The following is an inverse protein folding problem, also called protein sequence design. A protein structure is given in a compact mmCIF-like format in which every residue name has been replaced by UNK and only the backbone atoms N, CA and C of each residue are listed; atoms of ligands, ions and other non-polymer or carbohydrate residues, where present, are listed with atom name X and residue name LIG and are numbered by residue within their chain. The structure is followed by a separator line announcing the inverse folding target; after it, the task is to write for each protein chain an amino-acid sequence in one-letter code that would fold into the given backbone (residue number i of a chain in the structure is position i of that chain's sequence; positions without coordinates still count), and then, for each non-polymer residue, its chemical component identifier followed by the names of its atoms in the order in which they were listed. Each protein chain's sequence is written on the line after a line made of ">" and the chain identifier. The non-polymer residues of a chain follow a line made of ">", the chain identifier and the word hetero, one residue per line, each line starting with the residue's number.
data_IF_024884110550
#
_entry.id   IF_024884110550
#
_cell.length_a   1.000
_cell.length_b   1.000
_cell.length_c   1.000
_cell.angle_alpha   90.00
_cell.angle_beta   90.00
_cell.angle_gamma   90.00
#
_symmetry.space_group_name_H-M   'P 1'
#
loop_
_entity.id
_entity.type
_entity.pdbx_description
1 polymer ?
#
# COMPACT_ATOMS: atom_id res chain seq x y z
N UNK A 1 -38.26 -22.06 2.28
CA UNK A 1 -38.60 -19.88 2.36
C UNK A 1 -39.33 -19.83 1.05
N UNK A 2 -40.04 -19.07 1.12
CA UNK A 2 -40.51 -18.32 -0.72
C UNK A 2 -39.35 -17.33 -0.87
N UNK A 3 -38.66 -17.02 -1.80
CA UNK A 3 -37.99 -16.12 -2.23
C UNK A 3 -38.57 -14.85 -2.68
N UNK A 4 -38.28 -13.70 -2.17
CA UNK A 4 -39.23 -12.36 -2.10
C UNK A 4 -38.45 -11.37 -2.60
N UNK A 5 -38.34 -10.57 -3.50
CA UNK A 5 -37.98 -9.12 -3.69
C UNK A 5 -38.77 -7.86 -3.32
N UNK A 6 -38.12 -6.94 -2.05
CA UNK A 6 -39.35 -5.80 -1.95
C UNK A 6 -38.43 -4.67 -2.45
N UNK A 7 -39.46 -3.80 -3.54
CA UNK A 7 -38.95 -2.63 -4.03
C UNK A 7 -39.63 -1.47 -3.05
N UNK A 8 -38.86 -0.33 -3.06
CA UNK A 8 -39.48 1.01 -2.85
C UNK A 8 -38.68 1.70 -3.38
N UNK A 9 -39.13 3.39 -4.31
CA UNK A 9 -38.36 4.07 -4.68
C UNK A 9 -37.01 4.14 -5.88
N UNK A 10 -37.43 2.93 -6.49
CA UNK A 10 -36.24 2.59 -7.36
C UNK A 10 -34.91 2.35 -6.46
N UNK A 11 -35.21 1.66 -5.77
CA UNK A 11 -34.27 0.60 -4.41
C UNK A 11 -34.91 -0.62 -4.30
N UNK A 12 -34.12 -1.84 -4.64
CA UNK A 12 -34.19 -3.07 -4.49
C UNK A 12 -33.81 -3.02 -2.93
N UNK A 13 -35.06 -2.54 -1.81
CA UNK A 13 -34.51 -2.53 -0.56
C UNK A 13 -34.37 -3.87 0.60
N UNK A 14 -35.12 -5.10 0.15
CA UNK A 14 -34.88 -5.97 0.67
C UNK A 14 -34.97 -7.66 -0.60
N UNK A 15 -33.95 -8.36 0.06
CA UNK A 15 -34.41 -9.93 -0.58
C UNK A 15 -33.76 -10.95 0.57
N UNK A 16 -34.59 -11.17 -0.11
CA UNK A 16 -34.97 -13.09 1.18
C UNK A 16 -35.11 -14.16 0.99
N UNK A 17 -34.68 -15.23 1.23
CA UNK A 17 -34.78 -17.05 0.86
C UNK A 17 -34.00 -17.19 -0.36
N UNK A 18 -33.40 -16.52 -0.48
CA UNK A 18 -32.19 -16.40 -2.41
C UNK A 18 -31.33 -17.47 -1.97
N UNK A 19 -31.18 -18.49 -2.66
CA UNK A 19 -29.84 -19.57 -2.63
C UNK A 19 -29.37 -19.91 -3.99
N UNK A 20 -28.15 -20.34 -4.04
CA UNK A 20 -27.38 -20.57 -5.29
C UNK A 20 -27.33 -19.50 -5.88
N UNK A 21 -28.03 -19.79 -7.31
CA UNK A 21 -27.62 -18.52 -8.10
C UNK A 21 -28.67 -17.39 -8.90
N UNK A 22 -28.48 -16.23 -8.61
CA UNK A 22 -30.05 -15.30 -8.48
C UNK A 22 -29.71 -13.78 -10.05
N UNK A 23 -30.51 -14.21 -10.90
CA UNK A 23 -30.52 -13.11 -11.93
C UNK A 23 -31.48 -12.04 -11.31
N UNK A 24 -31.04 -11.13 -10.97
CA UNK A 24 -32.17 -9.88 -10.56
C UNK A 24 -32.81 -8.92 -12.26
N UNK A 25 -33.68 -9.01 -11.65
CA UNK A 25 -34.89 -8.54 -13.14
C UNK A 25 -34.48 -7.09 -13.50
N UNK A 26 -34.48 -6.85 -14.64
CA UNK A 26 -33.95 -5.64 -14.89
C UNK A 26 -35.27 -4.78 -14.93
N UNK A 27 -35.14 -3.34 -14.86
CA UNK A 27 -35.68 -2.27 -15.39
C UNK A 27 -36.77 -1.49 -13.76
N UNK A 28 -36.66 -2.08 -12.72
CA UNK A 28 -37.50 -1.55 -12.04
C UNK A 28 -36.66 -1.02 -10.28
N UNK A 29 -34.93 -0.70 -10.54
CA UNK A 29 -34.31 -0.28 -9.60
C UNK A 29 -33.51 0.11 -10.02
N UNK A 30 -32.62 1.43 -9.52
CA UNK A 30 -31.73 1.69 -9.86
C UNK A 30 -30.04 1.36 -8.95
N UNK A 31 -30.64 0.59 -8.17
CA UNK A 31 -29.83 0.37 -6.32
C UNK A 31 -30.21 -0.69 -5.49
N UNK A 32 -29.37 -1.14 -5.47
CA UNK A 32 -28.68 -2.08 -4.04
C UNK A 32 -29.35 -1.52 -2.78
N UNK A 33 -30.55 -1.63 -2.25
CA UNK A 33 -30.34 -0.78 -1.12
C UNK A 33 -29.64 -1.22 -0.06
N UNK A 34 -29.50 -0.38 1.34
CA UNK A 34 -28.54 -1.14 2.47
C UNK A 34 -28.75 -2.25 3.01
N UNK A 35 -28.10 -3.05 3.01
CA UNK A 35 -28.43 -4.32 3.56
C UNK A 35 -29.13 -5.61 2.91
N UNK A 36 -29.88 -5.16 1.68
CA UNK A 36 -31.11 -5.70 0.90
C UNK A 36 -30.77 -7.34 1.00
N UNK A 37 -29.69 -7.74 0.57
CA UNK A 37 -29.21 -9.14 0.69
C UNK A 37 -28.44 -9.80 1.82
N UNK A 38 -28.35 -8.78 3.13
CA UNK A 38 -27.03 -9.18 4.54
C UNK A 38 -28.26 -9.72 4.98
N UNK A 39 -27.72 -10.77 5.75
CA UNK A 39 -28.26 -11.61 7.10
C UNK A 39 -28.02 -12.64 7.02
N UNK A 40 -28.56 -13.75 7.31
CA UNK A 40 -28.96 -15.66 7.51
C UNK A 40 -29.78 -15.66 6.44
N UNK A 41 -31.01 -15.40 6.21
CA UNK A 41 -31.89 -15.73 5.27
C UNK A 41 -30.92 -15.53 4.33
N UNK A 42 -30.16 -15.18 3.28
CA UNK A 42 -29.91 -15.64 2.32
C UNK A 42 -28.52 -16.13 2.34
N UNK A 43 -27.76 -16.62 3.63
CA UNK A 43 -26.63 -17.32 3.72
C UNK A 43 -26.24 -18.56 2.51
N UNK A 44 -27.47 -18.92 1.86
CA UNK A 44 -27.22 -20.20 0.53
C UNK A 44 -26.99 -19.07 -0.53
N UNK A 45 -27.12 -18.35 -0.49
CA UNK A 45 -26.81 -17.27 -1.81
C UNK A 45 -24.97 -17.23 -2.68
N UNK A 46 -24.85 -18.22 -3.72
CA UNK A 46 -23.80 -18.81 -3.82
C UNK A 46 -23.37 -17.61 -5.40
N UNK A 47 -24.32 -17.15 -6.10
CA UNK A 47 -23.88 -16.45 -6.87
C UNK A 47 -25.05 -14.81 -7.04
N UNK A 48 -24.34 -13.49 -7.82
CA UNK A 48 -25.78 -12.62 -7.99
C UNK A 48 -25.40 -12.43 -9.35
N UNK A 49 -26.51 -12.10 -10.37
CA UNK A 49 -26.27 -11.30 -11.88
C UNK A 49 -26.91 -9.79 -11.16
N UNK A 50 -26.33 -8.46 -11.49
CA UNK A 50 -27.07 -7.49 -11.35
C UNK A 50 -27.24 -6.87 -13.14
N UNK A 51 -28.90 -6.22 -12.85
CA UNK A 51 -29.11 -5.86 -14.23
C UNK A 51 -28.66 -4.48 -14.83
N UNK A 52 -28.39 -3.76 -15.88
CA UNK A 52 -27.92 -2.72 -16.38
C UNK A 52 -28.36 -1.59 -15.64
N UNK A 53 -29.64 -1.79 -14.80
CA UNK A 53 -30.54 -0.73 -14.31
C UNK A 53 -29.13 -0.06 -13.22
N UNK A 54 -28.74 -0.68 -11.92
CA UNK A 54 -27.92 -0.76 -11.18
C UNK A 54 -26.88 0.14 -10.94
N UNK A 55 -26.90 1.52 -10.79
CA UNK A 55 -25.71 1.94 -10.68
C UNK A 55 -25.06 2.50 -9.20
N UNK A 56 -25.41 2.14 -8.35
CA UNK A 56 -25.20 2.10 -6.96
C UNK A 56 -25.58 1.04 -5.99
N UNK A 57 -24.42 0.53 -5.07
CA UNK A 57 -24.96 -0.65 -4.62
C UNK A 57 -24.40 -0.20 -2.80
N UNK A 58 -25.62 0.31 -2.08
CA UNK A 58 -25.95 1.01 -0.93
C UNK A 58 -24.88 0.23 0.47
N UNK A 59 -24.66 0.84 0.99
CA UNK A 59 -24.14 0.27 2.28
C UNK A 59 -24.18 -0.97 2.43
N UNK A 60 -23.43 -1.96 3.00
CA UNK A 60 -23.34 -3.42 3.40
C UNK A 60 -24.89 -3.98 2.62
N UNK A 61 -25.07 -3.98 1.30
CA UNK A 61 -26.19 -4.46 0.79
C UNK A 61 -25.64 -5.87 0.87
N UNK A 62 -24.80 -6.59 1.19
CA UNK A 62 -24.35 -8.04 1.03
C UNK A 62 -23.48 -8.70 2.04
N UNK A 63 -23.51 -7.72 2.97
CA UNK A 63 -22.41 -8.15 4.10
C UNK A 63 -23.02 -8.97 4.96
N UNK A 64 -21.94 -10.11 4.81
CA UNK A 64 -22.39 -10.95 5.69
C UNK A 64 -22.51 -12.77 4.87
N UNK A 65 -22.66 -12.29 3.72
CA UNK A 65 -22.91 -13.47 2.69
C UNK A 65 -21.99 -14.48 2.38
N UNK A 66 -21.77 -15.19 3.72
CA UNK A 66 -20.66 -15.85 3.67
C UNK A 66 -20.52 -16.69 2.72
N UNK A 67 -21.31 -17.33 2.09
CA UNK A 67 -21.19 -18.51 0.79
C UNK A 67 -21.05 -17.51 -0.85
N UNK A 68 -21.15 -16.40 -0.80
CA UNK A 68 -21.46 -15.46 -1.86
C UNK A 68 -19.80 -15.92 -2.37
N UNK A 69 -20.07 -16.29 -3.67
CA UNK A 69 -18.63 -16.47 -4.65
C UNK A 69 -17.98 -15.65 -5.70
N UNK A 70 -19.62 -15.56 -6.41
CA UNK A 70 -19.49 -14.42 -7.38
C UNK A 70 -20.41 -13.38 -7.77
N UNK A 71 -20.20 -12.12 -7.37
CA UNK A 71 -20.93 -10.97 -8.29
C UNK A 71 -20.66 -10.72 -9.61
N UNK A 72 -21.90 -10.55 -10.27
CA UNK A 72 -21.83 -9.96 -11.86
C UNK A 72 -22.17 -8.68 -11.98
N UNK A 73 -21.52 -7.88 -12.35
CA UNK A 73 -21.54 -6.77 -12.70
C UNK A 73 -22.19 -6.76 -13.95
N UNK A 74 -23.36 -5.15 -14.14
CA UNK A 74 -23.66 -5.45 -15.79
C UNK A 74 -21.69 -4.85 -16.52
N UNK A 75 -21.97 -5.01 -18.15
CA UNK A 75 -20.36 -4.92 -18.92
C UNK A 75 -21.09 -3.68 -19.29
N UNK A 76 -22.42 -2.90 -19.19
CA UNK A 76 -22.41 -1.62 -20.31
C UNK A 76 -22.73 -0.36 -19.21
N UNK A 77 -22.58 -0.78 -17.69
CA UNK A 77 -23.20 0.27 -16.61
C UNK A 77 -22.21 0.51 -15.73
N UNK A 78 -21.83 1.78 -15.09
CA UNK A 78 -20.88 2.03 -14.30
C UNK A 78 -21.78 2.11 -12.84
N UNK A 79 -20.69 1.17 -11.71
CA UNK A 79 -21.11 0.99 -11.01
C UNK A 79 -20.54 1.45 -9.48
N UNK A 80 -21.39 1.86 -8.76
CA UNK A 80 -20.91 2.70 -6.92
C UNK A 80 -21.11 1.82 -6.05
N UNK A 81 -19.87 1.23 -5.44
CA UNK A 81 -19.34 0.23 -4.31
C UNK A 81 -19.70 0.94 -3.29
N UNK A 82 -20.58 1.44 -2.40
CA UNK A 82 -20.53 2.10 -0.97
C UNK A 82 -20.03 1.09 0.12
N UNK A 83 -19.95 1.85 1.26
CA UNK A 83 -19.00 1.47 2.38
C UNK A 83 -19.19 -0.18 3.01
N UNK A 84 -18.50 -1.05 3.24
CA UNK A 84 -19.25 -2.34 3.84
C UNK A 84 -19.69 -3.16 3.28
N UNK A 85 -20.40 -3.04 1.44
CA UNK A 85 -20.86 -4.32 0.35
C UNK A 85 -20.89 -5.74 0.97
N UNK A 86 -19.57 -6.33 0.50
CA UNK A 86 -19.14 -7.07 0.56
C UNK A 86 -18.64 -7.61 2.29
N UNK A 87 -18.40 -6.82 2.83
CA UNK A 87 -17.65 -6.64 4.31
C UNK A 87 -18.35 -8.48 4.94
N UNK A 88 -16.98 -8.81 5.21
CA UNK A 88 -17.58 -10.29 5.57
C UNK A 88 -17.93 -11.66 4.82
N UNK A 89 -17.80 -11.12 3.16
CA UNK A 89 -18.39 -12.17 1.87
C UNK A 89 -16.58 -13.11 2.30
N UNK A 90 -16.46 -14.05 2.86
CA UNK A 90 -15.49 -14.84 3.00
C UNK A 90 -15.15 -15.87 1.82
N UNK A 91 -16.18 -16.23 1.38
CA UNK A 91 -15.90 -16.92 0.26
C UNK A 91 -15.84 -16.45 -1.33
N UNK A 92 -16.45 -15.05 -1.10
CA UNK A 92 -16.40 -14.08 -2.48
C UNK A 92 -14.86 -14.37 -3.09
N UNK A 93 -14.80 -14.84 -4.54
CA UNK A 93 -13.48 -15.11 -5.32
C UNK A 93 -13.59 -14.01 -6.42
N UNK A 94 -14.41 -13.42 -6.84
CA UNK A 94 -14.81 -12.63 -8.01
C UNK A 94 -15.64 -11.83 -8.17
N UNK A 95 -15.42 -10.81 -8.53
CA UNK A 95 -16.02 -10.19 -9.06
C UNK A 95 -16.01 -9.53 -10.26
N UNK A 96 -16.89 -10.13 -11.30
CA UNK A 96 -16.86 -10.19 -13.18
C UNK A 96 -17.40 -8.63 -12.79
N UNK A 97 -16.41 -7.99 -14.36
CA UNK A 97 -16.92 -6.75 -14.42
C UNK A 97 -16.40 -5.76 -13.18
N UNK A 98 -15.74 -6.04 -13.05
CA UNK A 98 -15.13 -5.32 -11.41
C UNK A 98 -14.29 -3.43 -11.91
N UNK A 99 -14.05 -3.83 -13.09
CA UNK A 99 -13.32 -2.20 -14.33
C UNK A 99 -14.36 -1.48 -14.74
N UNK A 100 -15.90 -1.90 -14.08
CA UNK A 100 -17.08 -1.01 -13.92
C UNK A 100 -17.00 -0.16 -12.96
N UNK A 101 -16.19 -0.62 -11.81
CA UNK A 101 -16.37 0.34 -10.63
C UNK A 101 -15.95 1.46 -10.97
N UNK A 102 -16.44 2.83 -10.30
CA UNK A 102 -16.33 4.07 -10.50
C UNK A 102 -15.63 4.91 -8.80
N UNK A 103 -16.17 3.89 -8.20
CA UNK A 103 -16.03 4.29 -6.80
C UNK A 103 -16.11 3.01 -5.71
N UNK A 104 -15.46 2.91 -5.07
CA UNK A 104 -15.02 1.76 -3.84
C UNK A 104 -15.23 2.71 -2.17
N UNK A 105 -16.08 2.68 -1.49
CA UNK A 105 -16.15 2.64 -0.53
C UNK A 105 -15.32 2.38 0.53
N UNK A 106 -15.39 2.57 2.25
CA UNK A 106 -15.09 2.14 3.23
C UNK A 106 -15.05 0.55 3.25
N UNK A 107 -14.32 -0.12 3.48
CA UNK A 107 -14.35 -1.65 4.37
C UNK A 107 -15.33 -2.37 2.91
N UNK A 108 -15.39 -1.97 1.50
CA UNK A 108 -16.42 -2.09 0.89
C UNK A 108 -16.07 -4.00 1.06
N UNK A 109 -15.10 -4.68 0.45
CA UNK A 109 -14.22 -6.14 0.30
C UNK A 109 -13.83 -6.30 1.65
N UNK A 110 -13.50 -5.89 3.19
CA UNK A 110 -13.09 -6.25 4.14
C UNK A 110 -13.70 -7.65 4.65
N UNK A 111 -12.21 -8.35 4.69
CA UNK A 111 -12.21 -9.95 4.84
C UNK A 111 -13.01 -10.66 3.77
N UNK A 112 -13.01 -10.18 2.79
CA UNK A 112 -13.30 -11.07 1.56
C UNK A 112 -11.59 -11.96 1.08
N UNK A 113 -11.93 -13.11 2.26
CA UNK A 113 -10.69 -13.94 2.29
C UNK A 113 -10.13 -14.62 1.16
N UNK A 114 -11.70 -15.42 0.32
CA UNK A 114 -11.32 -15.99 -0.98
C UNK A 114 -10.90 -14.83 -2.08
N UNK A 115 -11.11 -13.41 -2.39
CA UNK A 115 -11.03 -13.19 -3.05
C UNK A 115 -9.56 -12.87 -3.91
N UNK A 116 -9.59 -13.21 -4.72
CA UNK A 116 -7.81 -13.99 -5.37
C UNK A 116 -7.37 -12.33 -6.35
N UNK A 117 -8.58 -11.89 -7.37
CA UNK A 117 -8.57 -10.98 -8.27
C UNK A 117 -9.45 -9.83 -8.01
N UNK A 118 -8.84 -8.62 -8.59
CA UNK A 118 -9.68 -7.37 -8.83
C UNK A 118 -9.13 -6.74 -10.15
N UNK A 119 -9.80 -6.30 -11.06
CA UNK A 119 -9.49 -5.47 -11.82
C UNK A 119 -10.06 -4.11 -11.77
N UNK A 120 -9.20 -3.05 -11.77
CA UNK A 120 -10.23 -1.81 -11.46
C UNK A 120 -9.80 -0.69 -13.22
N UNK A 121 -11.02 -0.32 -13.38
CA UNK A 121 -11.67 0.38 -14.60
C UNK A 121 -10.44 1.87 -14.70
N UNK A 122 -10.40 2.20 -15.53
CA UNK A 122 -9.74 3.64 -15.74
C UNK A 122 -10.71 4.64 -15.40
N UNK A 123 -11.71 4.54 -14.59
CA UNK A 123 -13.40 5.25 -14.21
C UNK A 123 -12.95 5.44 -12.92
N UNK A 124 -12.10 4.52 -12.23
CA UNK A 124 -12.20 4.45 -10.72
C UNK A 124 -11.64 6.01 -10.10
N UNK A 125 -12.14 6.10 -8.90
CA UNK A 125 -11.51 7.71 -8.48
C UNK A 125 -11.00 7.35 -7.12
N UNK A 126 -11.58 6.57 -6.50
CA UNK A 126 -11.48 6.23 -5.18
C UNK A 126 -11.94 5.17 -4.54
N UNK A 127 -10.51 4.97 -4.04
CA UNK A 127 -10.51 3.63 -3.43
C UNK A 127 -11.08 4.07 -1.34
N UNK A 128 -11.68 3.32 -0.96
CA UNK A 128 -11.88 3.91 0.60
C UNK A 128 -10.61 3.33 1.68
N UNK A 129 -10.80 3.62 3.45
CA UNK A 129 -10.34 3.22 3.90
C UNK A 129 -10.05 1.27 4.42
N UNK A 130 -9.60 0.70 4.44
CA UNK A 130 -9.98 -0.22 4.56
C UNK A 130 -10.70 -1.50 3.71
N UNK A 131 -10.57 -0.56 2.02
CA UNK A 131 -11.59 -1.34 1.63
C UNK A 131 -11.06 -2.98 0.83
N UNK A 132 -10.11 -3.27 1.09
CA UNK A 132 -9.48 -4.68 0.80
C UNK A 132 -8.92 -5.12 2.20
N UNK A 133 -9.02 -4.53 3.11
CA UNK A 133 -8.79 -5.26 4.42
C UNK A 133 -8.74 -6.58 4.49
N UNK A 134 -7.83 -7.40 4.45
CA UNK A 134 -7.99 -8.57 5.18
C UNK A 134 -8.76 -10.05 3.74
N UNK A 135 -8.30 -9.26 2.50
CA UNK A 135 -8.34 -10.07 0.89
C UNK A 135 -6.98 -10.56 1.40
N UNK A 136 -7.05 -11.77 2.54
CA UNK A 136 -5.74 -12.49 2.68
C UNK A 136 -5.51 -13.38 1.18
N UNK A 137 -6.09 -13.80 0.08
CA UNK A 137 -5.97 -14.37 -1.06
C UNK A 137 -5.80 -13.53 -2.16
N UNK A 138 -5.67 -12.17 -1.85
CA UNK A 138 -5.40 -11.19 -3.24
C UNK A 138 -3.91 -11.24 -3.55
N UNK A 139 -3.54 -11.39 -5.05
CA UNK A 139 -2.33 -11.72 -5.31
C UNK A 139 -1.41 -10.95 -5.94
N UNK A 140 -2.17 -9.57 -6.62
CA UNK A 140 -1.75 -8.55 -7.61
C UNK A 140 -2.44 -7.22 -7.05
N UNK A 141 -2.24 -6.27 -7.45
CA UNK A 141 -3.19 -4.90 -7.51
C UNK A 141 -2.46 -4.17 -8.31
N UNK A 142 -3.25 -3.77 -9.42
CA UNK A 142 -2.68 -2.49 -10.17
C UNK A 142 -3.55 -1.30 -10.00
N UNK A 143 -3.07 -0.33 -9.57
CA UNK A 143 -3.70 1.04 -9.77
C UNK A 143 -4.03 1.88 -11.01
N UNK A 144 -5.20 1.93 -11.21
CA UNK A 144 -5.48 3.09 -12.47
C UNK A 144 -5.40 4.01 -12.63
N UNK A 145 -4.57 4.76 -13.88
CA UNK A 145 -4.27 6.06 -13.91
C UNK A 145 -5.10 6.92 -13.47
N UNK A 146 -6.17 7.10 -13.13
CA UNK A 146 -7.01 7.96 -13.21
C UNK A 146 -7.52 8.11 -11.51
N UNK A 147 -6.94 6.96 -10.88
CA UNK A 147 -7.14 7.21 -9.05
C UNK A 147 -6.72 8.33 -8.79
N UNK A 148 -7.48 9.11 -7.73
CA UNK A 148 -7.17 10.52 -6.98
C UNK A 148 -7.11 9.93 -5.64
N UNK A 149 -7.63 9.25 -4.58
CA UNK A 149 -7.28 8.57 -3.37
C UNK A 149 -7.27 7.35 -3.13
N UNK A 150 -6.53 6.67 -2.23
CA UNK A 150 -6.45 4.88 -1.51
C UNK A 150 -6.47 5.10 0.05
N UNK A 151 -7.47 4.83 0.49
CA UNK A 151 -7.73 5.13 1.86
C UNK A 151 -6.53 4.57 2.95
N UNK A 152 -6.50 5.08 4.47
CA UNK A 152 -5.73 4.38 4.99
C UNK A 152 -5.87 2.55 5.23
N UNK A 153 -5.17 1.80 5.45
CA UNK A 153 -4.93 -0.03 5.47
C UNK A 153 -6.10 -0.70 4.44
N UNK A 154 -5.87 0.31 3.08
CA UNK A 154 -6.87 -0.15 2.20
C UNK A 154 -6.80 -1.46 1.69
N UNK A 155 -5.36 -2.27 1.25
CA UNK A 155 -4.83 -3.43 1.51
C UNK A 155 -4.71 -4.26 2.93
N UNK A 156 -4.39 -3.68 3.92
CA UNK A 156 -3.70 -4.09 5.26
C UNK A 156 -4.18 -5.33 4.85
N UNK A 157 -3.49 -6.32 5.63
CA UNK A 157 -3.71 -8.12 5.65
C UNK A 157 -4.06 -8.58 4.67
N UNK A 158 -3.54 -8.13 3.27
CA UNK A 158 -3.64 -9.27 2.11
C UNK A 158 -2.32 -10.00 1.99
N UNK A 159 -2.65 -10.63 2.85
CA UNK A 159 -1.00 -12.10 3.00
C UNK A 159 -0.66 -12.85 1.85
N UNK A 160 -1.64 -12.54 0.75
CA UNK A 160 -1.24 -13.32 -0.34
C UNK A 160 -0.62 -12.01 -1.59
N UNK A 161 -0.51 -10.93 -1.65
CA UNK A 161 -0.62 -10.18 -2.25
C UNK A 161 1.30 -9.56 -2.18
N UNK A 162 1.49 -10.15 -3.58
CA UNK A 162 2.99 -10.39 -3.64
C UNK A 162 3.85 -9.28 -5.08
N UNK A 163 2.58 -8.54 -5.63
CA UNK A 163 2.75 -7.73 -6.50
C UNK A 163 2.01 -6.13 -6.47
N UNK A 164 2.51 -4.66 -6.53
CA UNK A 164 1.68 -3.55 -6.55
C UNK A 164 2.19 -2.65 -7.64
N UNK A 165 1.72 -1.71 -8.30
CA UNK A 165 1.76 -1.11 -9.29
C UNK A 165 0.47 -0.18 -9.08
N UNK A 166 1.59 1.03 -9.14
CA UNK A 166 0.52 2.45 -8.69
C UNK A 166 0.88 3.71 -10.14
N UNK A 167 -0.15 4.29 -10.75
CA UNK A 167 0.45 5.19 -11.66
C UNK A 167 1.46 5.97 -11.19
N UNK A 168 2.38 6.67 -12.14
CA UNK A 168 2.99 7.55 -11.76
C UNK A 168 2.65 9.22 -11.19
N UNK A 169 1.20 9.00 -11.63
CA UNK A 169 0.33 10.80 -11.00
C UNK A 169 0.06 10.47 -9.51
N UNK A 170 0.08 9.10 -9.20
CA UNK A 170 -0.54 8.80 -7.65
C UNK A 170 0.37 9.73 -6.76
N UNK A 171 -0.30 10.87 -6.40
CA UNK A 171 0.59 11.93 -5.14
C UNK A 171 1.07 11.43 -3.73
N UNK A 172 -0.23 11.35 -3.54
CA UNK A 172 -0.59 10.73 -2.04
C UNK A 172 -0.85 8.82 -1.53
N UNK A 173 -0.10 8.62 -1.35
CA UNK A 173 -0.51 7.22 -0.39
C UNK A 173 -0.95 7.05 1.08
N UNK A 174 -1.36 6.28 1.80
CA UNK A 174 -2.46 6.43 2.73
C UNK A 174 -1.36 5.76 4.09
N UNK A 175 -1.50 5.88 5.37
CA UNK A 175 -1.13 5.43 6.34
C UNK A 175 -1.88 3.84 6.26
N UNK A 176 -0.58 2.67 6.82
CA UNK A 176 -1.06 1.26 6.65
C UNK A 176 -1.53 0.79 5.81
N UNK A 177 -1.08 1.37 4.17
CA UNK A 177 -1.90 0.77 2.76
C UNK A 177 -1.58 -0.60 2.91
N UNK A 178 -0.35 -0.89 3.21
CA UNK A 178 0.03 -2.53 2.82
C UNK A 178 0.43 -3.33 4.33
N UNK A 179 -0.28 -2.53 5.49
CA UNK A 179 0.66 -3.35 6.51
C UNK A 179 0.33 -4.77 6.51
N UNK A 180 1.49 -5.58 7.21
CA UNK A 180 1.18 -7.25 6.66
C UNK A 180 1.12 -7.55 5.74
N UNK A 181 1.42 -6.82 4.73
CA UNK A 181 1.17 -7.90 3.13
C UNK A 181 2.32 -8.43 3.16
N UNK A 182 2.11 -10.09 3.92
CA UNK A 182 3.53 -10.89 4.16
C UNK A 182 4.30 -11.38 3.22
N UNK A 183 3.58 -11.48 2.25
CA UNK A 183 3.97 -11.86 0.52
C UNK A 183 4.37 -10.98 -0.01
N UNK A 184 4.73 -9.43 0.04
CA UNK A 184 4.83 -8.24 -1.07
C UNK A 184 6.35 -8.35 -0.91
N UNK A 185 6.87 -8.56 -2.33
CA UNK A 185 7.90 -8.46 -2.16
C UNK A 185 9.08 -7.02 -2.74
N UNK A 186 8.27 -7.08 -3.99
CA UNK A 186 8.63 -5.37 -4.87
C UNK A 186 7.67 -4.22 -4.11
N UNK A 187 7.84 -3.53 -4.22
CA UNK A 187 7.30 -1.98 -4.24
C UNK A 187 7.91 -0.95 -4.74
N UNK A 188 7.00 -0.13 -5.78
CA UNK A 188 7.59 1.28 -6.42
C UNK A 188 6.49 2.11 -6.14
N UNK A 189 7.51 2.95 -5.25
CA UNK A 189 6.77 4.60 -5.13
C UNK A 189 6.72 5.28 -6.54
N UNK A 190 5.42 5.71 -6.71
CA UNK A 190 5.09 6.91 -7.51
C UNK A 190 6.16 8.34 -7.14
N UNK A 191 6.83 8.57 -8.33
CA UNK A 191 7.89 9.76 -8.31
C UNK A 191 6.84 11.00 -7.94
N UNK A 192 5.82 11.30 -7.59
CA UNK A 192 4.65 11.87 -7.20
C UNK A 192 5.02 12.80 -6.06
N UNK A 193 5.50 10.86 -5.13
CA UNK A 193 5.08 11.10 -3.80
C UNK A 193 5.95 11.78 -3.30
N UNK A 194 5.73 12.88 -2.38
CA UNK A 194 6.53 13.24 -1.17
C UNK A 194 6.91 12.98 0.36
N UNK A 195 5.57 12.05 0.72
CA UNK A 195 6.15 11.41 1.79
C UNK A 195 5.80 9.89 1.78
N UNK A 196 6.31 8.80 2.15
CA UNK A 196 5.95 7.54 2.74
C UNK A 196 5.47 7.65 4.09
N UNK A 197 3.99 6.77 4.14
CA UNK A 197 3.37 7.61 5.32
C UNK A 197 3.56 6.47 6.50
N UNK A 198 2.77 6.77 7.98
CA UNK A 198 2.73 6.19 8.82
C UNK A 198 2.44 4.25 8.58
N UNK A 199 3.30 3.67 9.45
CA UNK A 199 2.80 2.35 8.76
C UNK A 199 2.55 1.42 7.68
N UNK A 200 3.20 2.15 6.73
CA UNK A 200 2.68 1.74 5.27
C UNK A 200 3.19 0.50 4.66
N UNK A 201 4.30 0.26 4.99
CA UNK A 201 4.90 -1.09 4.77
C UNK A 201 5.36 -1.91 6.05
N UNK A 202 4.78 -1.59 7.58
CA UNK A 202 4.75 -2.51 8.37
C UNK A 202 4.47 -4.24 8.50
N UNK A 203 5.51 -4.62 9.23
CA UNK A 203 5.59 -6.65 8.61
C UNK A 203 5.50 -6.68 7.35
N UNK A 204 5.78 -6.32 6.09
CA UNK A 204 5.75 -6.37 5.45
C UNK A 204 7.08 -7.63 5.02
N UNK A 205 7.51 -8.64 5.26
CA UNK A 205 8.27 -9.73 5.84
C UNK A 205 8.64 -10.18 5.02
N UNK A 206 8.55 -10.27 3.89
CA UNK A 206 9.13 -10.55 2.25
C UNK A 206 9.50 -9.68 1.65
N UNK A 207 9.23 -8.41 1.82
CA UNK A 207 10.16 -6.78 1.24
C UNK A 207 11.55 -6.92 1.33
N UNK A 208 12.29 -7.15 -0.26
CA UNK A 208 13.35 -7.29 0.12
C UNK A 208 14.36 -5.65 -0.24
N UNK A 209 13.95 -5.08 -1.14
CA UNK A 209 14.63 -4.14 -1.87
C UNK A 209 13.10 -2.94 -1.76
N UNK A 210 13.71 -1.67 -1.43
CA UNK A 210 13.04 -0.68 -2.27
C UNK A 210 13.73 1.12 -2.56
N UNK A 211 13.19 1.77 -3.32
CA UNK A 211 13.82 2.77 -3.90
C UNK A 211 12.95 3.76 -3.47
N UNK A 212 13.38 4.83 -2.67
CA UNK A 212 12.93 6.13 -2.12
C UNK A 212 12.98 7.19 -3.19
N UNK A 213 12.27 7.66 -3.83
CA UNK A 213 12.82 8.25 -5.10
C UNK A 213 13.28 10.06 -4.55
N UNK A 214 13.61 10.90 -5.59
CA UNK A 214 13.88 12.09 -4.75
C UNK A 214 13.15 12.86 -4.29
N UNK A 215 11.95 12.82 -4.90
CA UNK A 215 11.08 13.86 -4.85
C UNK A 215 10.35 13.46 -2.65
N UNK A 216 11.03 12.22 -2.23
CA UNK A 216 10.08 12.38 -1.46
C UNK A 216 10.97 12.62 -0.18
N UNK A 217 10.48 13.80 0.24
CA UNK A 217 11.15 14.18 1.72
C UNK A 217 11.10 13.49 3.43
N UNK A 218 10.11 12.58 3.19
CA UNK A 218 9.70 11.99 4.62
C UNK A 218 9.57 10.69 4.42
N UNK A 219 10.14 9.89 5.22
CA UNK A 219 9.61 8.26 5.72
C UNK A 219 9.21 8.21 7.30
N UNK A 220 7.81 8.14 7.00
CA UNK A 220 7.27 8.48 8.57
C UNK A 220 7.46 6.95 9.10
N UNK A 221 6.77 7.74 10.70
CA UNK A 221 7.26 6.61 11.61
C UNK A 221 6.77 5.13 11.12
N UNK A 222 7.23 4.06 11.57
CA UNK A 222 7.27 2.41 11.53
C UNK A 222 6.61 2.27 10.10
N UNK A 223 7.31 2.87 9.13
CA UNK A 223 6.73 2.64 7.38
C UNK A 223 7.43 1.53 7.26
N UNK A 224 8.80 0.95 7.44
CA UNK A 224 9.06 -0.24 7.30
C UNK A 224 9.36 -1.10 8.14
N UNK A 225 8.79 -1.07 9.58
CA UNK A 225 9.24 -1.44 10.57
C UNK A 225 8.75 -2.95 10.19
N UNK A 226 9.71 -4.16 10.81
CA UNK A 226 8.95 -5.57 11.00
C UNK A 226 9.58 -6.14 9.47
N UNK A 227 9.87 -5.75 8.45
CA UNK A 227 10.50 -6.11 6.93
C UNK A 227 11.15 -6.77 6.96
N UNK A 228 11.10 -7.95 7.40
CA UNK A 228 12.45 -9.12 7.69
C UNK A 228 13.56 -9.07 7.23
N UNK A 229 12.99 -9.13 6.06
CA UNK A 229 13.80 -9.69 4.60
C UNK A 229 14.27 -8.37 3.71
N UNK A 230 13.89 -7.21 3.93
CA UNK A 230 14.45 -5.76 3.30
C UNK A 230 15.98 -5.92 3.62
N UNK A 231 16.35 -6.00 3.02
CA UNK A 231 18.26 -6.13 2.63
C UNK A 231 19.11 -4.44 1.63
N UNK A 232 17.94 -3.89 1.12
CA UNK A 232 18.02 -3.15 0.14
C UNK A 232 17.60 -1.82 0.50
N UNK A 233 17.63 -1.07 0.80
CA UNK A 233 17.51 0.55 0.79
C UNK A 233 17.83 1.85 -0.18
N UNK A 234 17.69 1.96 -1.04
CA UNK A 234 18.05 3.11 -1.53
C UNK A 234 17.56 4.25 -1.49
N UNK A 235 17.78 5.18 -0.99
CA UNK A 235 17.48 6.60 -0.66
C UNK A 235 18.29 7.36 -1.91
N UNK A 236 16.97 8.34 -2.29
CA UNK A 236 17.81 9.66 -3.43
C UNK A 236 18.04 10.94 -2.60
N UNK A 237 18.26 11.86 -3.61
CA UNK A 237 18.83 13.01 -2.48
C UNK A 237 17.26 14.09 -2.42
N UNK A 238 16.60 13.60 -1.36
CA UNK A 238 15.52 14.32 -1.25
C UNK A 238 14.96 14.49 0.69
N UNK A 239 15.45 12.91 0.96
CA UNK A 239 14.78 13.07 2.38
C UNK A 239 14.66 13.85 3.38
N UNK A 240 14.44 14.26 3.96
CA UNK A 240 15.20 15.57 5.14
C UNK A 240 14.28 15.03 6.42
N UNK A 241 13.55 13.56 6.31
CA UNK A 241 13.24 13.28 7.46
C UNK A 241 12.93 11.93 7.57
N UNK A 242 13.40 11.20 8.55
CA UNK A 242 13.57 9.63 8.81
C UNK A 242 12.47 9.42 10.38
N UNK A 243 11.09 8.95 10.46
CA UNK A 243 10.52 8.61 11.48
C UNK A 243 11.15 7.56 12.45
N UNK A 244 10.27 7.61 13.72
CA UNK A 244 10.07 6.88 14.68
C UNK A 244 10.17 5.33 14.55
N UNK A 245 10.50 4.80 14.73
CA UNK A 245 10.98 3.23 14.14
C UNK A 245 10.60 2.84 12.97
N UNK A 246 11.32 3.44 11.83
CA UNK A 246 11.04 3.84 10.31
C UNK A 246 11.60 1.74 10.10
N UNK A 247 12.47 1.65 10.49
CA UNK A 247 13.78 0.46 10.00
C UNK A 247 13.45 -0.20 10.97
N UNK A 248 12.82 0.04 12.26
CA UNK A 248 13.04 -1.09 13.44
C UNK A 248 12.33 -2.61 12.86
N UNK A 249 13.07 -3.80 13.50
CA UNK A 249 13.21 -5.20 13.08
C UNK A 249 13.36 -5.74 11.69
N UNK A 250 14.21 -4.63 11.39
CA UNK A 250 14.81 -5.36 10.11
C UNK A 250 15.90 -6.04 9.73
N UNK A 251 15.89 -7.06 10.18
CA UNK A 251 17.27 -8.16 10.63
C UNK A 251 17.87 -8.43 9.29
N UNK A 252 17.83 -8.32 8.20
CA UNK A 252 18.08 -8.69 6.81
C UNK A 252 19.08 -7.26 6.49
N UNK A 253 18.99 -5.99 6.91
CA UNK A 253 19.42 -4.68 6.74
C UNK A 253 20.84 -4.57 6.93
N UNK A 254 21.67 -4.62 6.42
CA UNK A 254 23.03 -4.38 6.22
C UNK A 254 23.54 -2.93 6.07
N UNK A 255 23.11 -2.60 4.90
CA UNK A 255 23.74 -1.09 4.87
C UNK A 255 22.49 -0.24 4.12
N UNK A 256 22.85 0.88 4.42
CA UNK A 256 22.05 2.10 4.01
C UNK A 256 22.20 3.32 4.03
N UNK A 257 22.71 3.88 2.45
CA UNK A 257 22.86 5.23 2.43
C UNK A 257 22.08 6.59 2.83
N UNK A 258 22.73 7.23 3.59
CA UNK A 258 21.54 8.42 3.84
C UNK A 258 22.14 9.36 3.10
N UNK A 259 21.55 10.26 2.21
CA UNK A 259 21.84 11.63 1.64
C UNK A 259 22.34 12.38 2.77
N UNK A 260 22.83 13.57 1.81
CA UNK A 260 23.51 14.88 2.98
C UNK A 260 22.18 15.69 3.30
N UNK A 261 21.07 15.73 2.41
CA UNK A 261 19.70 15.92 2.97
C UNK A 261 19.01 15.74 3.96
N UNK A 262 19.04 15.24 4.75
CA UNK A 262 18.79 14.20 6.06
C UNK A 262 19.04 15.38 7.20
N UNK A 263 18.06 15.67 7.48
CA UNK A 263 17.96 16.81 9.12
C UNK A 263 16.92 16.01 9.96
N UNK A 264 16.37 15.31 9.73
CA UNK A 264 15.52 14.43 11.54
C UNK A 264 15.63 12.94 11.43
N UNK A 265 16.10 12.40 12.60
CA UNK A 265 15.95 11.01 12.62
C UNK A 265 15.23 10.75 13.74
N UNK A 266 14.09 9.78 13.68
CA UNK A 266 13.38 9.92 14.65
C UNK A 266 13.76 8.58 15.66
N UNK A 267 13.14 8.62 16.92
CA UNK A 267 13.48 7.47 17.91
C UNK A 267 13.61 6.00 17.08
N UNK A 268 14.68 5.66 17.52
CA UNK A 268 14.59 4.06 17.42
C UNK A 268 14.77 3.45 15.74
N UNK A 269 15.16 4.93 14.75
CA UNK A 269 14.85 4.70 13.52
C UNK A 269 15.17 3.53 12.54
N UNK A 270 16.25 2.94 13.02
CA UNK A 270 17.21 1.67 12.69
C UNK A 270 17.05 0.47 14.08
N UNK A 271 16.08 0.65 15.07
CA UNK A 271 15.88 0.09 16.43
C UNK A 271 16.77 0.88 17.34
N UNK A 272 16.61 0.49 18.60
CA UNK A 272 17.27 0.80 19.66
C UNK A 272 17.58 -0.45 20.61
N UNK A 273 18.25 -1.80 20.21
CA UNK A 273 18.40 -2.53 20.99
C UNK A 273 19.64 -3.07 20.15
N UNK A 274 20.96 -3.85 20.58
CA UNK A 274 21.34 -4.72 19.87
C UNK A 274 21.03 -5.71 18.79
N UNK A 275 21.28 -5.89 18.11
CA UNK A 275 20.14 -6.95 16.93
C UNK A 275 20.50 -8.60 17.84
N UNK A 276 20.04 -8.77 17.44
CA UNK A 276 20.20 -10.82 17.73
C UNK A 276 21.21 -11.49 17.64
N UNK A 277 21.60 -10.98 16.01
CA UNK A 277 23.27 -11.53 15.13
C UNK A 277 24.32 -11.20 15.75
N UNK A 278 24.27 -9.75 16.41
CA UNK A 278 25.26 -9.29 17.08
C UNK A 278 26.07 -8.21 15.99
N UNK A 279 25.41 -8.44 14.85
CA UNK A 279 25.72 -7.25 13.47
C UNK A 279 24.91 -5.70 13.83
N UNK A 280 25.76 -4.94 12.78
CA UNK A 280 25.41 -3.58 12.73
C UNK A 280 24.85 -3.30 11.50
N UNK A 281 24.35 -2.40 11.43
CA UNK A 281 23.61 -1.88 10.00
C UNK A 281 24.84 -0.51 10.06
N UNK A 282 25.45 -1.06 9.08
CA UNK A 282 26.53 0.33 7.86
C UNK A 282 25.41 1.31 7.73
N UNK A 283 25.74 2.19 7.84
CA UNK A 283 25.12 3.74 7.44
C UNK A 283 26.04 4.43 6.93
N UNK A 284 25.97 4.30 5.32
CA UNK A 284 26.74 4.95 4.41
C UNK A 284 26.75 6.12 4.52
N UNK A 285 27.70 7.37 4.42
CA UNK A 285 27.54 8.94 4.22
C UNK A 285 28.61 9.46 3.13
N UNK A 286 28.63 10.35 2.49
CA UNK A 286 29.09 10.78 1.61
C UNK A 286 30.11 11.80 1.66
N UNK A 287 30.62 12.10 2.93
CA UNK A 287 32.04 13.15 3.43
C UNK A 287 32.07 13.16 5.00
N UNK A 288 32.84 13.62 5.21
CA UNK A 288 33.42 13.41 7.04
C UNK A 288 32.71 14.40 7.49
N UNK A 289 31.80 15.64 7.36
CA UNK A 289 31.35 16.24 8.47
C UNK A 289 29.66 15.71 8.56
N UNK A 290 29.22 14.52 7.48
CA UNK A 290 28.38 13.82 7.43
C UNK A 290 28.43 12.60 8.34
N UNK A 291 29.46 12.26 8.78
CA UNK A 291 30.13 10.95 9.53
C UNK A 291 29.87 11.56 11.14
N UNK A 292 30.04 12.90 10.99
CA UNK A 292 29.99 13.34 12.46
C UNK A 292 28.65 14.02 12.81
N UNK A 293 27.87 14.15 11.78
CA UNK A 293 26.65 14.62 11.96
C UNK A 293 25.90 13.00 12.36
N UNK A 294 25.55 11.98 11.20
CA UNK A 294 25.18 10.79 11.85
C UNK A 294 25.80 10.27 13.26
N UNK A 295 26.90 10.12 13.28
CA UNK A 295 27.26 9.45 15.18
C UNK A 295 26.31 10.48 15.87
N UNK A 296 26.25 11.55 16.20
CA UNK A 296 25.70 12.82 17.23
C UNK A 296 23.56 12.34 16.90
N UNK A 297 23.21 12.00 15.50
CA UNK A 297 22.17 11.80 15.44
C UNK A 297 21.50 10.09 15.94
N UNK A 298 22.12 9.85 15.56
CA UNK A 298 21.73 8.23 15.55
C UNK A 298 21.97 7.84 17.38
N UNK A 299 22.84 8.30 18.28
CA UNK A 299 23.35 8.69 19.46
C UNK A 299 21.55 9.19 20.07
N UNK A 300 21.32 10.40 19.50
CA UNK A 300 19.93 10.79 20.18
C UNK A 300 18.62 9.82 19.49
N UNK A 301 19.19 9.09 18.77
CA UNK A 301 17.67 9.04 18.16
C UNK A 301 17.65 7.29 19.30
N UNK A 302 18.78 7.04 19.83
CA UNK A 302 18.86 5.69 20.55
C UNK A 302 19.50 4.38 19.65
N UNK A 303 19.68 4.36 18.23
CA UNK A 303 19.58 3.74 17.36
C UNK A 303 21.43 3.10 17.22
N UNK A 304 22.08 3.96 18.22
CA UNK A 304 23.83 3.52 17.86
C UNK A 304 24.27 2.45 18.38
N UNK A 305 23.71 1.64 19.15
CA UNK A 305 24.01 0.36 19.48
C UNK A 305 23.55 -0.84 18.18
N UNK A 306 22.76 0.02 17.46
CA UNK A 306 22.39 -1.23 16.25
C UNK A 306 23.40 -1.10 14.90
N UNK A 307 23.80 0.41 14.94
CA UNK A 307 24.72 0.94 13.74
C UNK A 307 25.63 1.09 13.68
N UNK A 308 26.13 1.38 12.41
CA UNK A 308 27.86 2.46 12.41
C UNK A 308 27.91 3.41 11.63
N UNK A 309 28.87 3.75 11.28
CA UNK A 309 28.58 5.09 10.48
C UNK A 309 29.99 5.13 9.74
N UNK A 310 30.13 4.59 8.17
CA UNK A 310 30.86 4.44 7.33
C UNK A 310 31.10 5.49 5.94
N UNK A 311 32.20 6.18 5.92
CA UNK A 311 32.65 7.18 4.95
C UNK A 311 32.65 6.17 3.49
N UNK A 312 32.03 6.80 2.74
CA UNK A 312 31.64 5.56 1.28
C UNK A 312 32.50 6.66 0.24
N UNK A 313 32.10 8.29 0.68
CA UNK A 313 32.42 8.86 -0.45
C UNK A 313 34.22 9.26 -0.67
N UNK A 314 34.86 9.78 -1.44
CA UNK A 314 36.05 10.57 -1.10
C UNK A 314 36.27 11.30 -0.15
N UNK A 315 37.41 11.12 0.52
CA UNK A 315 37.95 12.07 1.68
C UNK A 315 38.11 13.43 1.05
N UNK A 316 38.11 14.36 1.96
CA UNK A 316 37.98 15.84 1.83
C UNK A 316 39.86 16.04 1.57
N UNK A 317 40.64 15.04 2.26
CA UNK A 317 42.07 15.48 0.98
C UNK A 317 42.18 14.36 -0.34
N UNK A 318 41.16 13.36 -0.47
CA UNK A 318 41.33 12.89 -1.90
C UNK A 318 40.67 14.02 -2.94
N UNK A 319 39.65 14.95 -2.28
CA UNK A 319 39.01 15.61 -3.16
C UNK A 319 39.77 17.07 -3.57
N UNK A 320 40.68 17.46 -2.07
CA UNK A 320 41.78 18.14 -2.88
C UNK A 320 42.80 17.71 -3.48
N UNK A 321 43.32 16.53 -3.15
CA UNK A 321 44.39 16.08 -4.08
C UNK A 321 43.66 15.91 -5.51
N UNK A 322 43.01 15.54 -5.90
CA UNK A 322 42.44 15.28 -7.27
C UNK A 322 41.90 17.06 -8.31
N UNK A 323 41.45 17.83 -7.12
CA UNK A 323 41.37 19.60 -6.87
C UNK A 323 42.54 19.91 -7.50
N UNK A 324 43.90 19.71 -7.02
CA UNK A 324 45.12 20.01 -7.18
C UNK A 324 45.62 18.83 -8.75
N UNK A 325 45.22 18.23 -8.81
CA UNK A 325 45.79 17.66 -10.04
C UNK A 325 44.73 17.93 -11.21
N UNK A 326 43.63 18.33 -11.45
CA UNK A 326 42.74 18.74 -12.33
C UNK A 326 43.17 20.11 -12.47
N UNK A 327 44.04 20.90 -11.66
CA UNK A 327 44.52 22.58 -11.68
C UNK A 327 45.58 22.44 -12.54
N UNK A 328 46.80 20.93 -11.72
CA UNK A 328 47.92 21.13 -12.67
C UNK A 328 47.75 20.42 -14.16
N UNK A 329 46.41 19.81 -14.90
CA UNK A 329 45.79 19.26 -16.05
C UNK A 329 46.07 20.39 -17.04
N UNK A 330 45.07 21.40 -16.33
CA UNK A 330 44.50 22.55 -16.68
C UNK A 330 45.39 23.75 -17.39
N UNK A 331 46.67 23.50 -15.94
CA UNK A 331 47.36 24.63 -16.22
C UNK A 331 48.72 24.22 -17.59
N UNK A 332 48.88 23.02 -17.95
CA UNK A 332 49.40 22.07 -18.32
C UNK A 332 49.51 21.89 -19.93
N UNK A 333 47.92 22.71 -20.34
CA UNK A 333 47.29 22.44 -21.68
C UNK A 333 47.39 24.20 -22.28
N UNK A 334 47.79 24.85 -21.77
CA UNK A 334 48.18 26.70 -22.31
C UNK A 334 49.67 26.31 -22.43
N UNK A 335 50.22 25.53 -22.36
CA UNK A 335 52.08 25.82 -22.69
C UNK A 335 52.29 24.81 -23.78
N UNK A 336 51.59 24.85 -24.73
CA UNK A 336 51.96 24.37 -26.57
C UNK A 336 51.33 24.96 -27.29
#
# INVERSE_FOLDING_TARGET
>A
MKSALKIKKWQLIRARGFEGRVILPEGDFVAIGKRAFAGKQNRYLESVYLPESVSVIKAEAFAECKNLRTVILSANNSVGISQGVFAGCTRLREIANSERMHSIGANAFVGCASLQRIDFGKDLRRIGDGAFSGCSSLRSVTLPSGLCEVGEGAFADCQELAFYTAPDTLSMLSSKMFRDCVSLREVVIPAAVTVVPWGMFMGCISLREVQIPANVQEIAAYAFQNCRQLHTVRMELGIKEIGAHAFDDTPALREVFIPHSLKKLGFGAFGTGKRKDGEKITVCVENEYMVRRMKRLLFWCGSAKCTEVKLVGKSIEERKRDRRRANIEAKGTHLI
#
